data_IF_795427439802
#
_entry.id   IF_795427439802
#
_cell.length_a   1.000
_cell.length_b   1.000
_cell.length_c   1.000
_cell.angle_alpha   90.00
_cell.angle_beta   90.00
_cell.angle_gamma   90.00
#
_symmetry.space_group_name_H-M   'P 1'
#
loop_
_entity.id
_entity.type
_entity.pdbx_description
1 polymer ?
#
# COMPACT_ATOMS: atom_id res chain seq x y z
N UNK A 1 29.12 12.86 -37.56
CA UNK A 1 29.12 14.50 -37.38
C UNK A 1 28.77 14.13 -35.57
N UNK A 2 29.21 14.46 -34.65
CA UNK A 2 28.91 14.48 -33.68
C UNK A 2 28.18 15.84 -33.15
N UNK A 3 27.00 15.35 -32.74
CA UNK A 3 25.93 16.67 -32.08
C UNK A 3 26.38 17.15 -31.28
N UNK A 4 26.99 18.58 -31.30
CA UNK A 4 27.79 19.02 -29.97
C UNK A 4 26.34 19.95 -28.66
N UNK A 5 26.27 19.06 -27.62
CA UNK A 5 25.92 19.79 -26.84
C UNK A 5 26.20 21.41 -26.85
N UNK A 6 25.03 22.08 -26.38
CA UNK A 6 25.52 23.81 -26.21
C UNK A 6 24.91 23.59 -24.47
N UNK A 7 25.39 24.87 -24.28
CA UNK A 7 26.03 24.99 -22.72
C UNK A 7 24.60 25.59 -22.12
N UNK A 8 23.38 25.28 -23.07
CA UNK A 8 22.15 25.51 -22.51
C UNK A 8 21.59 24.15 -22.33
N UNK A 9 21.66 23.36 -22.88
CA UNK A 9 21.55 22.01 -22.83
C UNK A 9 21.98 21.18 -21.56
N UNK A 10 23.34 21.34 -21.24
CA UNK A 10 24.03 21.11 -20.00
C UNK A 10 23.38 21.81 -18.68
N UNK A 11 22.98 22.83 -18.88
CA UNK A 11 21.99 23.89 -17.68
C UNK A 11 21.21 23.16 -17.55
N UNK A 12 19.83 22.40 -18.44
CA UNK A 12 18.90 21.89 -18.21
C UNK A 12 19.19 20.45 -17.72
N UNK A 13 19.72 19.60 -18.02
CA UNK A 13 20.39 18.33 -17.81
C UNK A 13 20.70 18.29 -16.30
N UNK A 14 21.42 19.38 -15.58
CA UNK A 14 21.97 19.82 -14.35
C UNK A 14 20.67 20.10 -13.95
N UNK A 15 19.40 21.24 -13.81
CA UNK A 15 18.61 21.54 -13.85
C UNK A 15 17.07 20.36 -13.02
N UNK A 16 17.57 19.21 -13.89
CA UNK A 16 15.68 17.89 -14.03
C UNK A 16 16.55 17.41 -13.22
N UNK A 17 18.76 16.99 -13.25
CA UNK A 17 18.78 15.92 -12.19
C UNK A 17 18.54 16.40 -11.15
N UNK A 18 18.77 17.78 -10.91
CA UNK A 18 18.73 18.31 -9.48
C UNK A 18 17.29 18.38 -8.78
N UNK A 19 16.22 18.50 -10.02
CA UNK A 19 14.89 18.04 -9.39
C UNK A 19 14.78 16.76 -8.78
N UNK A 20 15.47 15.78 -9.73
CA UNK A 20 14.88 14.52 -9.30
C UNK A 20 15.92 14.00 -7.87
N UNK A 21 16.55 14.88 -7.99
CA UNK A 21 17.04 14.20 -6.71
C UNK A 21 16.57 15.12 -5.38
N UNK A 22 16.04 16.34 -5.21
CA UNK A 22 15.36 16.90 -4.67
C UNK A 22 14.13 16.26 -4.30
N UNK A 23 13.16 15.66 -5.53
CA UNK A 23 11.96 14.67 -4.68
C UNK A 23 12.34 13.19 -4.68
N UNK A 24 13.77 12.88 -4.97
CA UNK A 24 14.19 11.74 -4.36
C UNK A 24 14.66 12.05 -2.48
N UNK A 25 14.89 12.88 -2.32
CA UNK A 25 15.04 13.00 -1.05
C UNK A 25 13.61 13.04 -0.18
N UNK A 26 13.16 14.24 -0.70
CA UNK A 26 12.05 14.77 -0.36
C UNK A 26 10.65 13.36 -0.22
N UNK A 27 10.69 12.44 -0.78
CA UNK A 27 9.64 11.19 -0.98
C UNK A 27 10.88 10.11 0.26
N UNK A 28 11.96 10.02 0.53
CA UNK A 28 12.66 9.21 1.35
C UNK A 28 12.36 9.88 2.52
N UNK A 29 12.53 11.09 2.85
CA UNK A 29 12.13 11.87 4.22
C UNK A 29 10.99 12.01 4.75
N UNK A 30 10.28 11.57 4.27
CA UNK A 30 8.52 11.41 4.25
C UNK A 30 8.18 9.94 4.90
N UNK A 31 9.07 9.37 3.88
CA UNK A 31 8.79 7.60 3.92
C UNK A 31 9.48 7.30 5.56
N UNK A 32 10.21 8.10 5.99
CA UNK A 32 11.02 7.91 6.98
C UNK A 32 10.94 9.07 8.19
N UNK A 33 10.12 9.61 8.06
CA UNK A 33 8.99 10.22 8.92
C UNK A 33 8.60 9.43 9.94
N UNK A 34 7.93 9.51 11.33
CA UNK A 34 7.33 9.08 12.07
C UNK A 34 5.85 9.73 12.18
N UNK A 35 5.65 10.51 11.14
CA UNK A 35 4.07 11.26 10.59
C UNK A 35 4.10 9.67 9.71
N UNK A 36 4.84 9.40 8.93
CA UNK A 36 4.30 8.35 7.86
C UNK A 36 3.90 7.18 8.87
N UNK A 37 2.56 6.75 8.92
CA UNK A 37 2.12 5.68 9.39
C UNK A 37 2.26 4.24 9.16
N UNK A 38 3.56 3.41 9.26
CA UNK A 38 3.39 2.29 8.78
C UNK A 38 3.10 1.19 9.36
N UNK A 39 2.05 0.89 8.92
CA UNK A 39 1.71 -0.35 9.19
C UNK A 39 2.43 -1.59 8.60
N UNK A 40 3.17 -2.14 9.68
CA UNK A 40 3.38 -3.77 9.19
C UNK A 40 2.76 -4.31 8.30
N UNK A 41 2.97 -4.62 7.41
CA UNK A 41 2.33 -5.82 6.31
C UNK A 41 2.74 -7.07 6.51
N UNK A 42 3.60 -7.37 7.54
CA UNK A 42 3.78 -9.29 7.58
C UNK A 42 3.97 -9.03 9.20
N UNK A 43 3.29 -8.18 10.01
CA UNK A 43 3.06 -8.72 11.61
C UNK A 43 1.65 -9.44 11.86
N UNK A 44 1.15 -9.88 11.15
CA UNK A 44 -0.16 -10.35 11.23
C UNK A 44 -0.17 -11.72 11.86
N UNK A 45 -1.53 -11.41 12.77
CA UNK A 45 -1.62 -12.43 13.79
C UNK A 45 -1.88 -13.48 13.70
N UNK A 46 -0.72 -14.64 13.91
CA UNK A 46 -0.63 -15.83 13.71
C UNK A 46 -2.18 -16.86 13.60
N UNK A 47 -3.27 -16.57 13.42
CA UNK A 47 -4.25 -16.98 13.27
C UNK A 47 -5.05 -15.88 11.81
N UNK A 48 -5.98 -17.27 10.67
CA UNK A 48 -6.42 -16.15 10.16
C UNK A 48 -7.98 -15.67 10.39
N UNK A 49 -8.35 -15.51 11.38
CA UNK A 49 -9.44 -14.57 12.09
C UNK A 49 -8.64 -13.48 12.57
N UNK A 50 -7.87 -13.13 13.38
CA UNK A 50 -7.00 -12.02 13.55
C UNK A 50 -6.89 -11.58 12.40
N UNK A 51 -5.79 -12.30 11.49
CA UNK A 51 -5.49 -11.01 10.12
C UNK A 51 -6.92 -10.93 9.29
N UNK A 52 -8.28 -11.66 9.25
CA UNK A 52 -8.97 -10.85 8.75
C UNK A 52 -9.61 -9.69 9.77
N UNK A 53 -9.56 -9.82 10.93
CA UNK A 53 -9.80 -8.61 12.07
C UNK A 53 -9.08 -7.58 11.39
N UNK A 54 -7.88 -7.72 11.24
CA UNK A 54 -6.70 -6.44 10.90
C UNK A 54 -7.05 -5.62 9.27
N UNK A 55 -7.58 -6.81 8.29
CA UNK A 55 -7.95 -5.95 7.50
C UNK A 55 -9.63 -5.94 7.25
N UNK A 56 -10.13 -5.82 8.18
CA UNK A 56 -11.85 -5.31 8.42
C UNK A 56 -11.22 -3.98 9.33
N UNK A 57 -10.48 -3.93 10.35
CA UNK A 57 -10.26 -2.68 10.84
C UNK A 57 -9.16 -1.53 10.37
N UNK A 58 -8.28 -2.27 9.69
CA UNK A 58 -6.99 -1.23 8.75
C UNK A 58 -7.44 -0.62 7.53
N UNK A 59 -6.51 0.00 6.82
CA UNK A 59 -6.97 0.56 6.02
C UNK A 59 -8.08 -0.22 4.77
N UNK A 60 -8.83 0.33 3.99
CA UNK A 60 -10.04 0.08 3.76
C UNK A 60 -9.25 -0.61 1.84
N UNK A 61 -8.05 -0.15 1.88
CA UNK A 61 -7.15 -0.42 0.59
C UNK A 61 -6.33 -1.49 0.36
N UNK A 62 -6.17 -2.32 1.60
CA UNK A 62 -5.53 -3.23 2.21
C UNK A 62 -6.46 -4.80 2.00
N UNK A 63 -7.93 -4.52 2.25
CA UNK A 63 -8.73 -5.77 2.05
C UNK A 63 -8.78 -5.76 0.51
N UNK A 64 -9.08 -4.91 -0.27
CA UNK A 64 -8.80 -4.57 -1.67
C UNK A 64 -7.79 -5.43 -2.46
N UNK A 65 -6.91 -4.93 -2.05
CA UNK A 65 -5.29 -5.80 -2.39
C UNK A 65 -4.94 -7.33 -2.03
N UNK A 66 -5.34 -8.10 -0.53
CA UNK A 66 -5.08 -9.26 -0.54
C UNK A 66 -6.35 -10.08 -1.00
N UNK A 67 -7.68 -9.47 -1.07
CA UNK A 67 -9.09 -10.72 -1.00
C UNK A 67 -9.56 -10.03 -2.35
N UNK A 68 -9.10 -9.73 -3.50
CA UNK A 68 -9.73 -8.60 -4.14
C UNK A 68 -10.80 -8.19 -4.54
N UNK A 69 -11.28 -7.81 -3.38
CA UNK A 69 -13.08 -7.08 -2.70
C UNK A 69 -12.66 -5.82 -2.13
N UNK A 70 -14.07 -4.93 -2.10
CA UNK A 70 -14.08 -4.14 -1.20
C UNK A 70 -14.30 -4.73 -0.20
N UNK A 71 -14.42 -3.87 1.07
CA UNK A 71 -15.06 -4.04 2.55
C UNK A 71 -16.48 -4.41 2.46
N UNK A 72 -17.11 -3.32 1.88
CA UNK A 72 -18.86 -3.79 1.97
C UNK A 72 -19.31 -5.26 1.47
N UNK A 73 -18.49 -5.70 0.43
CA UNK A 73 -18.92 -6.73 -0.38
C UNK A 73 -18.33 -7.85 0.72
N UNK A 74 -17.11 -8.05 1.09
CA UNK A 74 -16.34 -9.09 1.90
C UNK A 74 -17.79 -9.08 3.07
N UNK A 75 -17.62 -8.20 4.00
CA UNK A 75 -18.92 -8.14 4.48
C UNK A 75 -20.29 -8.37 4.74
N UNK A 76 -21.12 -8.26 3.74
CA UNK A 76 -22.07 -8.76 2.71
C UNK A 76 -22.05 -10.20 2.56
N UNK A 77 -21.14 -10.57 2.07
CA UNK A 77 -20.73 -12.10 2.13
C UNK A 77 -21.04 -12.77 3.01
N UNK A 78 -20.42 -12.15 4.30
CA UNK A 78 -20.13 -13.10 5.76
C UNK A 78 -21.29 -12.89 5.94
N UNK A 79 -22.13 -12.14 6.07
CA UNK A 79 -23.31 -12.09 6.70
C UNK A 79 -24.48 -12.82 5.75
N UNK A 80 -24.82 -12.85 4.42
CA UNK A 80 -25.08 -13.93 3.48
C UNK A 80 -25.18 -15.46 3.77
N UNK A 81 -23.47 -15.53 3.72
CA UNK A 81 -23.37 -17.14 4.90
C UNK A 81 -23.52 -17.58 5.85
N UNK A 82 -24.06 -16.61 6.82
CA UNK A 82 -24.15 -16.31 8.19
C UNK A 82 -25.80 -16.77 8.05
N UNK A 83 -26.74 -15.84 7.03
CA UNK A 83 -27.96 -15.73 7.40
C UNK A 83 -28.53 -17.70 6.22
N UNK A 84 -27.40 -18.04 5.59
CA UNK A 84 -27.69 -19.22 5.04
C UNK A 84 -26.77 -20.83 6.52
N UNK A 85 -26.91 -20.07 7.17
CA UNK A 85 -26.83 -20.53 9.04
C UNK A 85 -24.98 -21.65 8.46
N UNK A 86 -24.18 -20.94 7.83
CA UNK A 86 -22.73 -21.29 7.55
C UNK A 86 -22.34 -20.85 9.07
N UNK A 87 -21.29 -21.46 9.44
CA UNK A 87 -20.61 -20.93 10.92
C UNK A 87 -18.86 -20.97 10.37
N UNK A 88 -18.41 -20.33 10.95
CA UNK A 88 -16.85 -19.94 11.14
C UNK A 88 -16.42 -21.56 11.25
N UNK A 89 -15.34 -21.63 10.27
CA UNK A 89 -14.73 -22.81 10.46
C UNK A 89 -13.39 -23.35 11.53
N UNK A 90 -14.21 -24.14 12.89
CA UNK A 90 -12.92 -24.50 13.52
C UNK A 90 -11.82 -25.08 13.20
N UNK A 91 -10.53 -24.15 13.09
CA UNK A 91 -9.29 -25.01 12.78
C UNK A 91 -9.42 -26.04 14.03
N UNK A 92 -9.42 -27.54 13.69
CA UNK A 92 -8.56 -28.35 14.15
C UNK A 92 -7.25 -28.47 13.75
#
# INVERSE_FOLDING_TARGET
MAESLTPGDLAKIYASAASVTYYATLAASLYASEAYKKQPYHNSALTGFQWVQELINGNPRRIYTELGVRLHVYLALVITLRSMGYIDSSHS
#
